data_IF_505403721919
#
_entry.id   IF_505403721919
#
_cell.length_a   1.000
_cell.length_b   1.000
_cell.length_c   1.000
_cell.angle_alpha   90.00
_cell.angle_beta   90.00
_cell.angle_gamma   90.00
#
_symmetry.space_group_name_H-M   'P 1'
#
loop_
_entity.id
_entity.type
_entity.pdbx_description
1 polymer ?
#
# COMPACT_ATOMS: atom_id res chain seq x y z
N UNK A 1 3.96 -4.35 3.09
CA UNK A 1 5.58 -5.06 3.21
C UNK A 1 6.13 -6.02 3.24
N UNK A 2 5.33 -7.33 3.23
CA UNK A 2 6.01 -8.62 2.57
C UNK A 2 6.35 -8.92 1.11
N UNK A 3 5.71 -8.01 0.54
CA UNK A 3 5.28 -7.99 -1.32
C UNK A 3 6.88 -7.07 -2.13
N UNK A 4 7.41 -7.86 -2.99
CA UNK A 4 8.55 -7.26 -3.85
C UNK A 4 7.52 -6.40 -4.93
N UNK A 5 8.60 -6.01 -5.55
CA UNK A 5 8.14 -5.05 -7.04
C UNK A 5 7.52 -5.57 -7.93
N UNK A 6 7.21 -7.37 -7.73
CA UNK A 6 6.41 -8.48 -8.93
C UNK A 6 5.05 -7.74 -8.76
N UNK A 7 4.61 -7.51 -7.57
CA UNK A 7 3.19 -7.13 -7.71
C UNK A 7 2.44 -5.85 -8.57
N UNK A 8 3.55 -5.39 -9.31
CA UNK A 8 3.18 -4.74 -10.50
C UNK A 8 3.38 -5.17 -11.48
N UNK A 9 4.03 -6.79 -12.06
CA UNK A 9 3.86 -7.36 -13.35
C UNK A 9 3.12 -7.01 -14.44
N UNK A 10 1.34 -6.91 -13.60
CA UNK A 10 0.70 -6.60 -14.87
C UNK A 10 0.14 -5.41 -14.87
N UNK A 11 0.80 -4.48 -14.81
CA UNK A 11 0.94 -2.74 -14.68
C UNK A 11 1.26 -2.50 -15.79
N UNK A 12 0.85 -1.68 -17.08
CA UNK A 12 1.08 -1.86 -18.02
C UNK A 12 1.08 0.13 -18.15
N UNK A 13 1.92 1.01 -18.45
CA UNK A 13 1.91 2.36 -18.71
C UNK A 13 2.96 2.63 -19.72
N UNK A 14 1.86 4.05 -20.33
CA UNK A 14 2.53 4.51 -21.97
C UNK A 14 4.08 4.68 -21.59
N UNK A 15 4.44 4.59 -22.65
CA UNK A 15 5.83 5.34 -23.13
C UNK A 15 6.62 6.43 -22.54
N UNK A 16 5.83 6.95 -22.45
CA UNK A 16 6.28 8.28 -21.98
C UNK A 16 6.50 8.38 -20.06
N UNK A 17 6.15 7.27 -19.70
CA UNK A 17 6.35 7.01 -18.81
C UNK A 17 7.42 6.02 -18.10
N UNK A 18 8.38 6.61 -17.35
CA UNK A 18 9.74 6.11 -16.77
C UNK A 18 9.43 5.13 -15.21
N UNK A 19 9.62 3.66 -15.47
CA UNK A 19 9.13 3.14 -14.07
C UNK A 19 10.49 3.32 -13.26
N UNK A 20 9.93 3.42 -12.21
CA UNK A 20 11.21 2.98 -11.11
C UNK A 20 10.87 2.29 -9.65
N UNK A 21 11.20 1.12 -9.62
CA UNK A 21 11.09 0.86 -8.96
C UNK A 21 11.81 0.92 -7.49
N UNK A 22 11.34 0.88 -6.32
CA UNK A 22 11.96 0.95 -4.57
C UNK A 22 11.71 -0.40 -4.27
N UNK A 23 12.67 -0.89 -3.97
CA UNK A 23 12.65 -2.06 -3.20
C UNK A 23 12.98 -1.90 -1.84
N UNK A 24 12.77 -2.99 -0.81
CA UNK A 24 12.51 -2.69 0.38
C UNK A 24 14.11 -3.16 0.94
N UNK A 25 14.48 -2.19 1.86
CA UNK A 25 15.72 -2.30 2.73
C UNK A 25 15.59 -2.28 3.55
N UNK A 26 16.64 -3.03 4.25
CA UNK A 26 16.77 -2.54 5.83
C UNK A 26 16.41 -1.71 6.83
N UNK A 27 15.96 -1.75 7.62
CA UNK A 27 15.75 -0.75 8.82
C UNK A 27 17.32 -0.77 9.33
N UNK A 28 17.78 0.35 9.81
CA UNK A 28 18.68 0.84 10.39
C UNK A 28 18.56 0.35 12.05
N UNK A 29 18.92 0.36 13.04
CA UNK A 29 18.26 0.17 14.41
C UNK A 29 18.07 1.42 14.95
N UNK A 30 16.69 1.38 15.23
CA UNK A 30 15.68 2.51 16.09
C UNK A 30 15.40 3.21 14.87
N UNK A 31 15.18 2.91 13.74
CA UNK A 31 15.23 3.66 12.50
C UNK A 31 13.75 3.55 12.34
N UNK A 32 13.28 5.04 12.23
CA UNK A 32 11.87 5.63 12.33
C UNK A 32 11.67 5.35 11.16
N UNK A 33 9.74 5.09 10.52
CA UNK A 33 9.66 5.20 9.20
C UNK A 33 10.50 6.98 8.48
N UNK A 34 10.11 7.74 9.35
CA UNK A 34 10.29 9.23 8.68
C UNK A 34 11.84 8.99 8.45
N UNK A 35 12.71 8.62 9.33
CA UNK A 35 14.76 8.84 9.27
C UNK A 35 14.59 7.72 7.74
N UNK A 36 13.77 6.01 7.56
CA UNK A 36 13.83 5.40 6.82
C UNK A 36 13.45 5.99 5.50
N UNK A 37 12.36 6.72 5.88
CA UNK A 37 11.31 7.37 4.06
C UNK A 37 12.32 8.49 3.84
N UNK A 38 13.17 9.18 4.50
CA UNK A 38 13.84 10.23 4.56
C UNK A 38 15.48 9.67 3.62
N UNK A 39 16.11 8.76 4.06
CA UNK A 39 17.40 7.56 3.60
C UNK A 39 17.01 7.41 2.05
N UNK A 40 15.28 6.64 2.15
CA UNK A 40 15.41 5.99 0.82
C UNK A 40 15.08 7.13 0.36
N UNK A 41 14.27 8.57 0.14
CA UNK A 41 14.54 9.59 -0.50
C UNK A 41 14.89 9.92 -1.15
N UNK A 42 16.84 10.01 -1.01
CA UNK A 42 17.77 10.14 -1.41
C UNK A 42 18.21 9.66 -2.79
N UNK A 43 17.50 8.38 -2.88
CA UNK A 43 17.48 7.12 -4.41
C UNK A 43 16.86 8.18 -5.29
N UNK A 44 15.99 9.00 -4.73
CA UNK A 44 14.90 9.24 -5.97
C UNK A 44 14.70 10.32 -6.51
N UNK A 45 15.46 10.83 -8.16
CA UNK A 45 16.11 11.15 -9.19
C UNK A 45 15.05 11.72 -9.87
N UNK A 46 14.66 13.05 -10.06
CA UNK A 46 14.45 13.16 -11.50
C UNK A 46 13.04 14.55 -11.46
N UNK A 47 12.19 14.66 -12.52
CA UNK A 47 11.44 15.59 -12.42
C UNK A 47 10.16 15.00 -12.63
N UNK A 48 8.91 15.52 -12.18
CA UNK A 48 7.31 15.31 -12.18
C UNK A 48 6.74 14.28 -11.30
N UNK A 49 8.08 13.84 -10.58
CA UNK A 49 7.82 12.28 -9.70
C UNK A 49 6.50 12.08 -9.07
N UNK A 50 5.99 10.93 -9.60
CA UNK A 50 4.91 10.02 -8.81
C UNK A 50 5.36 9.18 -8.03
N UNK A 51 4.75 8.95 -7.30
CA UNK A 51 5.13 8.17 -6.22
C UNK A 51 4.07 7.45 -5.84
N UNK A 52 4.02 6.02 -6.26
CA UNK A 52 2.54 5.02 -6.29
C UNK A 52 3.29 3.91 -5.16
N UNK A 53 2.56 3.91 -3.75
CA UNK A 53 2.38 2.91 -3.04
C UNK A 53 1.79 2.22 -2.34
N UNK A 54 1.68 0.71 -2.57
CA UNK A 54 0.38 -0.55 -2.09
C UNK A 54 1.07 -1.17 -0.44
N UNK A 55 -0.43 -1.09 0.06
CA UNK A 55 -0.23 -1.37 1.77
C UNK A 55 0.89 -0.40 2.26
N UNK A 56 1.70 -0.77 3.14
CA UNK A 56 2.67 -0.56 3.91
C UNK A 56 3.27 0.73 2.67
N UNK A 57 3.48 0.64 1.65
CA UNK A 57 4.46 1.19 0.89
C UNK A 57 3.16 2.14 0.73
N UNK A 58 2.10 2.70 0.54
CA UNK A 58 1.43 3.78 0.82
C UNK A 58 1.97 4.35 1.45
N UNK A 59 2.24 3.98 3.13
CA UNK A 59 2.33 4.83 4.03
C UNK A 59 3.63 5.75 3.62
N UNK A 60 4.81 4.52 3.48
CA UNK A 60 6.32 4.73 3.15
C UNK A 60 6.49 6.06 1.82
N UNK A 61 5.33 5.92 1.14
CA UNK A 61 5.28 7.30 -0.33
C UNK A 61 4.94 8.29 0.22
N UNK A 62 3.96 8.37 0.98
CA UNK A 62 3.46 9.85 2.08
C UNK A 62 4.24 9.96 3.29
N UNK A 63 5.36 9.38 3.52
CA UNK A 63 6.31 10.06 4.22
C UNK A 63 7.64 10.55 3.70
N UNK A 64 7.71 9.57 2.38
CA UNK A 64 9.31 9.96 1.45
C UNK A 64 8.60 11.48 0.30
N UNK A 65 7.27 11.69 0.08
CA UNK A 65 6.95 12.87 -0.35
C UNK A 65 7.09 14.38 0.85
N UNK A 66 7.33 13.95 1.86
CA UNK A 66 8.04 15.27 3.28
C UNK A 66 9.39 15.88 2.70
N UNK A 67 10.16 14.87 1.88
CA UNK A 67 11.82 14.91 1.56
C UNK A 67 11.68 15.77 0.31
N UNK A 68 10.76 15.47 -0.49
CA UNK A 68 11.09 15.23 -2.10
C UNK A 68 9.91 16.31 -2.60
N UNK A 69 9.96 16.95 -3.64
CA UNK A 69 8.50 17.64 -4.54
C UNK A 69 7.75 16.75 -5.13
N UNK A 70 6.65 16.19 -5.14
CA UNK A 70 6.26 15.14 -5.79
C UNK A 70 5.02 16.02 -6.47
N UNK A 71 4.68 15.32 -7.78
CA UNK A 71 3.80 15.82 -8.96
C UNK A 71 2.64 15.55 -8.57
N UNK A 72 2.35 14.46 -7.67
CA UNK A 72 1.23 13.41 -7.51
C UNK A 72 1.53 12.30 -6.15
N UNK A 73 0.61 11.85 -5.62
CA UNK A 73 1.29 10.43 -4.72
C UNK A 73 -0.25 9.50 -4.80
N UNK A 74 -0.41 8.21 -4.80
CA UNK A 74 -1.15 7.17 -5.15
C UNK A 74 -0.69 6.14 -4.45
N UNK A 75 -1.83 5.73 -3.45
CA UNK A 75 -1.88 4.98 -2.54
C UNK A 75 -2.88 4.03 -3.37
N UNK A 76 -2.53 2.38 -2.79
CA UNK A 76 -3.54 1.37 -3.45
C UNK A 76 -3.18 0.32 -2.09
N UNK A 77 -4.81 0.20 -1.62
CA UNK A 77 -5.01 -1.11 -0.41
C UNK A 77 -4.15 -0.34 0.56
N UNK A 78 -4.22 0.51 0.90
CA UNK A 78 -3.45 1.42 2.14
C UNK A 78 -4.56 2.38 3.14
N UNK A 79 -3.99 3.38 4.18
CA UNK A 79 -4.41 4.33 5.22
C UNK A 79 -3.73 5.81 4.73
N UNK A 80 -4.73 6.90 4.81
CA UNK A 80 -4.01 8.20 4.51
C UNK A 80 -3.89 9.19 6.00
N UNK A 81 -4.21 8.44 6.89
CA UNK A 81 -4.16 9.11 8.28
C UNK A 81 -4.20 7.35 9.25
N UNK A 82 -3.60 7.98 10.67
CA UNK A 82 -3.78 6.79 11.53
C UNK A 82 -5.24 7.06 12.11
N UNK A 83 -6.26 7.56 11.83
CA UNK A 83 -7.53 7.12 12.12
C UNK A 83 -8.52 6.56 10.89
N UNK A 84 -7.82 6.10 10.01
CA UNK A 84 -8.25 5.20 8.89
C UNK A 84 -7.90 3.40 9.13
N UNK A 85 -6.54 3.76 10.54
CA UNK A 85 -6.40 2.48 11.21
C UNK A 85 -7.42 1.40 11.48
N UNK A 86 -7.94 0.28 11.57
CA UNK A 86 -8.94 -0.65 11.77
C UNK A 86 -8.84 -0.65 13.19
N UNK A 87 -9.96 -0.88 14.03
CA UNK A 87 -10.13 -0.35 15.98
C UNK A 87 -9.15 -1.72 16.48
N UNK A 88 -8.70 -2.64 15.78
CA UNK A 88 -8.22 -4.24 16.59
C UNK A 88 -6.30 -3.43 16.53
N UNK A 89 -6.02 -2.71 15.06
CA UNK A 89 -4.87 -2.31 15.20
C UNK A 89 -5.03 -0.99 16.63
N UNK A 90 -5.63 -0.15 16.11
CA UNK A 90 -5.92 0.88 17.35
C UNK A 90 -5.38 0.58 18.36
N UNK A 91 -6.39 -0.09 19.17
CA UNK A 91 -6.41 -1.26 20.46
C UNK A 91 -4.97 -2.12 20.44
N UNK A 92 -4.85 -2.20 19.71
CA UNK A 92 -3.13 -2.51 19.43
C UNK A 92 -1.78 -2.16 19.75
N UNK A 93 -2.04 -0.50 19.37
CA UNK A 93 -1.32 0.42 19.66
C UNK A 93 -1.30 0.59 20.77
N UNK A 94 -2.28 1.40 21.86
CA UNK A 94 -2.36 1.28 23.19
C UNK A 94 -1.86 0.28 24.05
N UNK A 95 -1.96 -0.74 24.10
CA UNK A 95 -2.49 -1.83 24.70
C UNK A 95 -0.37 -2.21 24.48
N UNK A 96 0.20 -1.89 23.41
CA UNK A 96 1.41 -2.56 22.99
C UNK A 96 1.05 -4.17 22.36
N UNK A 97 0.04 -4.63 22.63
CA UNK A 97 -0.73 -6.15 22.39
C UNK A 97 0.07 -6.48 20.91
N UNK A 98 0.29 -5.55 19.93
CA UNK A 98 0.80 -5.86 18.45
C UNK A 98 2.13 -6.60 18.91
N UNK A 99 2.84 -6.15 19.67
CA UNK A 99 4.35 -6.54 19.81
C UNK A 99 4.32 -8.47 20.30
N UNK A 100 3.01 -8.35 21.53
CA UNK A 100 2.87 -10.25 21.86
C UNK A 100 2.44 -10.57 20.97
N UNK A 101 2.11 -9.87 19.11
CA UNK A 101 2.09 -11.39 18.27
C UNK A 101 3.19 -11.53 17.79
N UNK A 102 3.95 -12.33 18.58
CA UNK A 102 5.18 -13.13 17.84
C UNK A 102 4.53 -13.55 16.24
N UNK A 103 5.66 -13.24 15.24
CA UNK A 103 4.95 -13.01 14.24
C UNK A 103 5.44 -14.39 13.86
N UNK A 104 5.05 -15.52 14.49
CA UNK A 104 4.78 -17.41 13.78
C UNK A 104 4.16 -17.22 12.90
N UNK A 105 2.39 -16.54 12.54
CA UNK A 105 2.19 -16.44 11.16
C UNK A 105 2.98 -16.06 9.99
N UNK A 106 4.18 -15.01 10.09
CA UNK A 106 5.07 -14.52 9.20
C UNK A 106 5.63 -15.82 8.87
N UNK A 107 5.92 -17.35 9.75
CA UNK A 107 6.49 -18.05 9.40
C UNK A 107 5.75 -18.93 9.07
N UNK A 108 4.14 -18.83 8.97
CA UNK A 108 3.43 -19.58 7.88
C UNK A 108 2.75 -18.55 7.09
N UNK A 109 3.68 -18.87 5.70
CA UNK A 109 3.37 -18.16 4.44
C UNK A 109 1.56 -18.51 4.19
N UNK A 110 1.44 -19.75 4.52
CA UNK A 110 -0.12 -20.21 3.90
C UNK A 110 -1.15 -18.68 4.96
N UNK A 111 -0.83 -18.69 6.29
CA UNK A 111 -1.63 -17.73 6.91
C UNK A 111 -1.26 -16.28 6.45
N UNK A 112 -0.18 -15.86 5.99
CA UNK A 112 -0.01 -14.52 5.78
C UNK A 112 -0.71 -14.44 4.22
N UNK A 113 -0.12 -14.94 3.33
CA UNK A 113 -1.07 -14.96 1.78
C UNK A 113 -2.54 -14.96 1.83
N UNK A 114 -3.23 -15.78 3.34
CA UNK A 114 -4.94 -15.72 3.13
C UNK A 114 -4.91 -14.55 3.74
N UNK A 115 -4.65 -14.02 4.36
CA UNK A 115 -4.51 -12.64 5.31
C UNK A 115 -4.90 -11.45 3.82
N UNK A 116 -3.62 -11.68 3.35
CA UNK A 116 -3.58 -10.40 2.14
C UNK A 116 -4.70 -11.15 1.08
N UNK A 117 -4.23 -11.91 0.49
CA UNK A 117 -5.47 -12.12 -0.54
C UNK A 117 -6.87 -12.58 -0.30
N UNK A 118 -7.18 -12.98 1.22
CA UNK A 118 -8.30 -13.95 1.35
C UNK A 118 -8.43 -15.33 0.72
N UNK A 119 -9.68 -16.06 0.98
CA UNK A 119 -9.48 -17.59 1.08
C UNK A 119 -9.08 -18.00 0.02
N UNK A 120 -9.65 -16.91 -1.20
CA UNK A 120 -9.73 -17.39 -2.58
C UNK A 120 -8.75 -18.38 -3.08
N UNK A 121 -7.63 -17.94 -2.01
CA UNK A 121 -6.17 -18.51 -2.89
C UNK A 121 -5.26 -19.42 -2.67
N UNK A 122 -6.41 -20.65 -1.59
CA UNK A 122 -5.84 -22.08 -0.60
C UNK A 122 -5.48 -22.85 -2.12
N UNK A 123 -5.93 -22.55 -3.42
CA UNK A 123 -5.78 -23.76 -4.52
C UNK A 123 -4.38 -23.00 -5.41
N UNK A 124 -3.86 -21.79 -4.86
CA UNK A 124 -2.78 -20.66 -5.93
C UNK A 124 -1.91 -20.25 -4.57
N UNK A 125 -2.03 -20.58 -3.38
CA UNK A 125 -0.82 -20.81 -2.75
C UNK A 125 0.81 -20.16 -3.25
N UNK A 126 1.25 -21.28 -4.05
CA UNK A 126 2.53 -21.16 -4.70
C UNK A 126 2.50 -19.80 -5.74
N UNK A 127 1.18 -19.97 -6.39
CA UNK A 127 1.45 -18.49 -7.35
C UNK A 127 2.09 -17.10 -6.89
N UNK A 128 1.42 -16.86 -5.32
CA UNK A 128 1.72 -15.74 -4.64
C UNK A 128 3.01 -16.07 -3.75
N UNK A 129 3.64 -16.72 -3.70
CA UNK A 129 5.18 -17.36 -3.21
C UNK A 129 5.65 -16.02 -4.17
N UNK A 130 5.49 -16.06 -5.45
CA UNK A 130 6.87 -15.13 -6.22
C UNK A 130 6.34 -13.78 -5.65
N UNK A 131 5.62 -13.27 -5.22
CA UNK A 131 4.61 -11.69 -4.69
C UNK A 131 5.25 -11.54 -3.82
N UNK A 132 5.37 -12.50 -2.55
CA UNK A 132 5.55 -12.28 -0.67
C UNK A 132 6.67 -12.95 -0.80
N UNK A 133 7.86 -12.36 -1.08
CA UNK A 133 8.94 -12.68 -1.21
C UNK A 133 9.99 -12.33 0.40
N UNK A 134 9.43 -10.91 0.92
CA UNK A 134 10.23 -9.95 2.06
C UNK A 134 9.81 -10.85 2.86
N UNK A 135 10.79 -11.67 3.81
CA UNK A 135 10.22 -12.44 4.67
C UNK A 135 11.43 -12.52 6.15
N UNK A 136 12.30 -11.35 5.83
CA UNK A 136 12.96 -10.95 7.10
C UNK A 136 12.30 -10.37 8.03
N UNK A 137 12.45 -11.03 9.36
CA UNK A 137 11.60 -10.89 10.41
C UNK A 137 11.98 -9.71 11.24
N UNK A 138 13.35 -8.92 11.16
CA UNK A 138 13.34 -7.81 11.77
C UNK A 138 12.18 -6.76 10.90
N UNK A 139 12.65 -6.94 9.82
CA UNK A 139 11.97 -5.88 9.04
C UNK A 139 10.39 -5.57 9.32
N UNK A 140 9.90 -7.33 9.06
CA UNK A 140 8.74 -7.59 9.10
C UNK A 140 8.22 -6.52 10.38
N UNK A 141 8.82 -6.94 11.88
CA UNK A 141 8.58 -6.11 13.11
C UNK A 141 8.52 -5.27 12.62
N UNK A 142 9.72 -4.34 12.44
CA UNK A 142 9.61 -2.99 12.10
C UNK A 142 8.38 -2.41 11.36
N UNK A 143 8.06 -3.21 10.54
CA UNK A 143 7.29 -2.12 9.33
C UNK A 143 5.83 -2.30 10.14
N UNK A 144 5.52 -3.38 10.95
CA UNK A 144 4.14 -3.67 11.70
C UNK A 144 4.28 -2.75 12.86
N UNK A 145 5.66 -2.52 13.86
CA UNK A 145 5.61 -1.41 14.76
C UNK A 145 5.70 -0.12 13.81
N UNK A 146 5.79 0.52 13.10
CA UNK A 146 6.10 1.51 12.15
C UNK A 146 4.32 1.66 11.68
N UNK A 147 3.93 0.56 11.37
CA UNK A 147 2.63 0.66 10.43
C UNK A 147 1.34 1.18 11.65
N UNK A 148 1.44 0.50 13.26
CA UNK A 148 0.75 0.88 13.88
C UNK A 148 0.96 2.04 14.70
N UNK A 149 1.95 2.70 14.58
CA UNK A 149 2.54 4.13 15.54
C UNK A 149 2.22 4.58 14.84
N UNK A 150 2.08 4.95 13.38
CA UNK A 150 2.27 5.62 12.62
C UNK A 150 0.87 6.73 12.81
N UNK A 151 1.42 8.38 13.00
CA UNK A 151 0.71 9.11 13.35
C UNK A 151 0.18 10.13 13.00
N UNK A 152 0.46 10.04 11.48
CA UNK A 152 -0.17 11.21 10.40
C UNK A 152 -1.73 11.65 10.64
N UNK A 153 -1.42 12.83 11.03
CA UNK A 153 -3.40 13.38 11.29
C UNK A 153 -4.31 13.68 9.98
N UNK A 154 -3.02 14.37 8.86
CA UNK A 154 -3.57 14.87 7.65
C UNK A 154 -3.40 14.07 6.66
N UNK A 155 -3.67 13.87 5.80
CA UNK A 155 -2.94 13.34 4.28
C UNK A 155 -2.13 14.66 3.52
N UNK A 156 -1.41 14.05 2.82
CA UNK A 156 -0.89 15.12 1.60
C UNK A 156 -2.25 15.81 0.84
N UNK A 157 -1.95 16.95 0.46
CA UNK A 157 -2.81 17.42 -0.86
C UNK A 157 -3.70 16.88 -1.84
N UNK A 158 -2.19 16.49 -2.88
CA UNK A 158 -2.07 15.75 -4.25
C UNK A 158 -2.08 14.16 -4.19
N UNK A 159 -3.30 13.72 -2.80
CA UNK A 159 -3.14 12.36 -2.78
C UNK A 159 -4.38 11.47 -3.59
N UNK A 160 -4.16 10.57 -4.03
CA UNK A 160 -5.18 10.22 -4.80
C UNK A 160 -4.98 8.35 -3.93
N UNK A 161 -6.26 8.23 -3.40
CA UNK A 161 -6.39 6.43 -2.79
C UNK A 161 -7.24 5.49 -3.93
N UNK A 162 -7.06 4.77 -4.29
CA UNK A 162 -7.54 3.71 -4.82
C UNK A 162 -7.59 2.10 -3.82
N UNK A 163 -8.77 1.82 -3.20
CA UNK A 163 -9.09 0.51 -2.39
C UNK A 163 -10.28 -0.15 -3.04
N UNK A 164 -9.83 -1.93 -2.32
CA UNK A 164 -10.65 -2.82 -2.28
C UNK A 164 -12.08 -2.61 -1.45
N UNK A 165 -13.21 -2.68 -2.06
CA UNK A 165 -14.18 -2.64 -0.80
C UNK A 165 -14.42 -4.33 0.05
N UNK A 166 -13.82 -5.08 -0.48
CA UNK A 166 -13.53 -6.38 0.19
C UNK A 166 -11.96 -6.44 0.88
N UNK A 167 -11.24 -5.13 1.11
CA UNK A 167 -10.26 -5.20 1.95
C UNK A 167 -9.99 -6.02 2.48
N UNK A 168 -9.76 -7.10 3.59
CA UNK A 168 -9.74 -7.20 5.48
C UNK A 168 -8.32 -6.76 6.00
N UNK A 169 -7.99 -6.52 5.35
CA UNK A 169 -6.80 -5.68 6.18
C UNK A 169 -6.83 -4.22 6.36
N UNK A 170 -7.41 -3.62 5.92
CA UNK A 170 -7.77 -2.23 6.21
C UNK A 170 -9.11 -2.26 5.28
N UNK A 171 -9.90 -1.94 6.41
CA UNK A 171 -11.84 -2.83 5.88
C UNK A 171 -11.99 -1.05 5.46
N UNK A 172 -12.72 -1.36 4.05
CA UNK A 172 -13.16 -0.25 3.74
C UNK A 172 -14.15 0.83 4.21
N UNK A 173 -14.54 0.37 5.29
CA UNK A 173 -15.65 1.45 6.55
C UNK A 173 -14.70 2.23 7.24
N UNK A 174 -13.46 2.32 7.24
CA UNK A 174 -12.51 3.05 7.77
C UNK A 174 -11.86 3.55 6.93
N UNK A 175 -11.89 4.14 5.55
CA UNK A 175 -11.51 4.58 4.49
C UNK A 175 -12.48 5.27 4.38
N UNK A 176 -12.12 6.79 4.18
CA UNK A 176 -12.46 8.34 3.91
C UNK A 176 -11.65 8.09 2.67
N UNK A 177 -12.92 8.86 1.84
CA UNK A 177 -12.42 9.46 0.53
C UNK A 177 -11.74 8.40 -0.83
N UNK A 178 -12.04 7.45 -0.82
CA UNK A 178 -11.23 6.88 -2.17
C UNK A 178 -11.98 6.36 -3.55
N UNK A 179 -11.09 5.98 -4.66
CA UNK A 179 -11.90 5.25 -5.15
C UNK A 179 -12.06 3.59 -5.05
N UNK A 180 -13.25 3.29 -4.56
CA UNK A 180 -13.47 2.37 -4.30
C UNK A 180 -13.31 1.02 -5.45
N UNK A 181 -13.28 0.05 -5.63
CA UNK A 181 -13.36 -0.94 -6.58
C UNK A 181 -13.81 -2.37 -6.19
N UNK A 182 -15.23 -2.66 -6.34
CA UNK A 182 -15.90 -3.56 -5.92
C UNK A 182 -15.64 -5.20 -6.66
N UNK A 183 -15.71 -5.86 -5.11
CA UNK A 183 -15.03 -7.15 -5.73
C UNK A 183 -13.27 -7.22 -5.13
N UNK A 184 -13.21 -5.82 -5.03
CA UNK A 184 -11.22 -5.77 -4.57
C UNK A 184 -11.24 -6.37 -3.33
N UNK A 185 -10.30 -7.27 -3.15
CA UNK A 185 -9.53 -7.07 -2.01
C UNK A 185 -8.34 -6.34 -1.88
N UNK A 186 -7.34 -6.97 -0.92
CA UNK A 186 -6.25 -5.77 -0.09
C UNK A 186 -5.32 -6.62 -1.52
N UNK A 187 -5.44 -7.40 -2.51
CA UNK A 187 -4.32 -7.47 -3.55
C UNK A 187 -5.01 -6.76 -4.60
N UNK A 188 -5.69 -5.82 -4.83
CA UNK A 188 -6.21 -4.82 -5.93
C UNK A 188 -5.50 -4.97 -6.95
N UNK A 189 -4.32 -4.77 -6.80
CA UNK A 189 -3.10 -4.19 -7.81
C UNK A 189 -3.26 -5.55 -8.84
N UNK A 190 -2.94 -6.81 -8.37
CA UNK A 190 -2.99 -8.07 -8.98
C UNK A 190 -4.48 -8.24 -9.60
N UNK A 191 -5.21 -8.41 -8.90
CA UNK A 191 -6.35 -8.71 -9.21
C UNK A 191 -7.53 -8.09 -10.56
N UNK A 192 -6.97 -6.37 -10.11
CA UNK A 192 -7.85 -5.32 -10.92
C UNK A 192 -6.85 -4.77 -11.73
N UNK A 193 -5.82 -5.40 -12.24
CA UNK A 193 -4.46 -4.90 -13.15
C UNK A 193 -5.73 -4.24 -14.66
N UNK A 194 -6.62 -5.19 -15.25
CA UNK A 194 -7.08 -4.26 -16.31
C UNK A 194 -7.51 -2.89 -16.15
N UNK A 195 -7.93 -3.00 -14.84
CA UNK A 195 -8.61 -1.66 -14.07
C UNK A 195 -7.87 -0.38 -14.02
N UNK A 196 -6.48 -0.83 -13.22
CA UNK A 196 -5.17 0.28 -13.39
C UNK A 196 -4.74 -0.17 -14.76
N UNK A 197 -4.91 -0.38 -15.33
CA UNK A 197 -3.63 0.15 -16.61
C UNK A 197 -4.67 0.89 -17.70
N UNK A 198 -6.09 0.81 -17.51
CA UNK A 198 -6.65 1.82 -18.04
C UNK A 198 -6.80 3.09 -17.37
N UNK A 199 -6.87 3.41 -16.34
CA UNK A 199 -7.57 4.44 -15.17
C UNK A 199 -5.89 4.95 -14.64
N UNK A 200 -5.23 4.11 -14.45
CA UNK A 200 -4.08 4.84 -13.90
C UNK A 200 -3.30 5.95 -15.18
N UNK A 201 -2.99 5.56 -16.21
CA UNK A 201 -2.62 6.37 -17.23
C UNK A 201 -3.23 7.84 -16.83
N UNK A 202 -4.42 7.97 -16.74
CA UNK A 202 -5.29 8.93 -16.90
C UNK A 202 -5.39 10.07 -15.67
N UNK A 203 -4.40 9.08 -14.11
CA UNK A 203 -4.37 9.70 -13.27
C UNK A 203 -3.39 10.52 -12.83
N UNK A 204 -1.91 9.86 -13.80
CA UNK A 204 -1.10 10.77 -14.03
C UNK A 204 -1.26 12.13 -14.83
N UNK A 205 -1.72 11.66 -15.93
CA UNK A 205 -1.95 13.06 -17.00
C UNK A 205 -2.89 14.30 -16.03
N UNK A 206 -2.61 14.82 -15.12
CA UNK A 206 -3.70 15.93 -14.56
C UNK A 206 -5.17 16.06 -14.69
N UNK A 207 -5.90 14.80 -15.00
CA UNK A 207 -7.44 14.81 -15.12
C UNK A 207 -7.75 15.58 -13.56
N UNK A 208 -8.80 16.19 -13.19
CA UNK A 208 -8.86 17.04 -12.23
C UNK A 208 -9.79 15.26 -11.73
N UNK A 209 -9.79 14.65 -10.76
CA UNK A 209 -10.38 13.91 -10.50
C UNK A 209 -11.58 14.51 -9.42
N UNK A 210 -12.00 15.90 -9.40
CA UNK A 210 -12.84 16.38 -8.51
C UNK A 210 -14.81 16.12 -9.38
N UNK A 211 -14.61 15.57 -10.26
CA UNK A 211 -15.53 15.19 -11.31
C UNK A 211 -15.64 13.80 -11.60
N UNK A 212 -15.00 13.18 -11.10
CA UNK A 212 -15.73 11.57 -11.63
C UNK A 212 -16.32 11.11 -10.19
N UNK A 213 -17.94 11.39 -10.17
CA UNK A 213 -18.79 10.79 -9.43
C UNK A 213 -18.35 9.45 -10.12
N UNK A 214 -17.76 8.59 -9.59
CA UNK A 214 -18.19 7.39 -10.06
C UNK A 214 -19.30 6.73 -9.90
N UNK A 215 -20.58 6.90 -10.68
CA UNK A 215 -21.63 6.35 -10.56
C UNK A 215 -21.65 5.02 -10.42
N UNK A 216 -22.39 4.86 -9.44
CA UNK A 216 -22.24 2.80 -9.53
C UNK A 216 -23.04 2.50 -10.16
N UNK A 217 -22.57 2.16 -11.47
CA UNK A 217 -23.66 1.83 -12.64
C UNK A 217 -24.27 -0.05 -11.97
N UNK A 218 -25.37 -0.27 -12.20
CA UNK A 218 -25.90 -1.51 -11.66
C UNK A 218 -25.58 -2.23 -12.50
N UNK A 219 -24.12 -2.26 -13.18
CA UNK A 219 -23.94 -3.63 -13.97
C UNK A 219 -22.18 -3.75 -14.16
N UNK A 220 -21.94 -4.54 -13.59
CA UNK A 220 -20.89 -5.76 -14.01
C UNK A 220 -19.82 -6.14 -12.68
#
# INVERSE_FOLDING_TARGET
MAANSKIFDFISLPENFNIHYLEWEMPISDESIHEYSSRISKKIKGKNIVLIGVSFGGIVVQEISKFIKTHKIIIISSIKTKNELPLMMQLGRKTKAYKLFNVKWIDDFESLALFVFGPIIKNRIELYRKYLSVRDKNYLNWSIDQLVNWNQKNPPKKIIHIHGLNDLVFPSVYIKKAIFLRGGTHAIILRKASWFNKNLPKSLENINFDNVRLKLGPDF
#
